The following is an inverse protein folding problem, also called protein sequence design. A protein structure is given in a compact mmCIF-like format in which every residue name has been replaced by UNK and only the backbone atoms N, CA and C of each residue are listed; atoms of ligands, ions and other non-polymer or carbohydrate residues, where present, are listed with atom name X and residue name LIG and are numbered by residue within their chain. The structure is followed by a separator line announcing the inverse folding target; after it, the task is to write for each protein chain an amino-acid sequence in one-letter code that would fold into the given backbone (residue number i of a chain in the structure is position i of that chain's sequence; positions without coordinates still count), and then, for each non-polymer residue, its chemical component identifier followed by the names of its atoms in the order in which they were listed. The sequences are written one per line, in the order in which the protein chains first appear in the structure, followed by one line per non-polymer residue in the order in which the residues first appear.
data_IF_164661495752
#
_entry.id   IF_164661495752
#
_cell.length_a   1.000
_cell.length_b   1.000
_cell.length_c   1.000
_cell.angle_alpha   90.00
_cell.angle_beta   90.00
_cell.angle_gamma   90.00
#
_symmetry.space_group_name_H-M   'P 1'
#
loop_
_entity.id
_entity.type
_entity.pdbx_description
1 polymer ?
#
# COMPACT_ATOMS: atom_id res chain seq x y z
N UNK A 1 -7.10 -13.75 5.92
CA UNK A 1 -6.92 -12.87 7.18
C UNK A 1 -5.52 -12.91 7.85
N UNK A 2 -4.51 -13.55 7.89
CA UNK A 2 -3.42 -13.60 8.99
C UNK A 2 -2.93 -12.38 9.80
N UNK A 3 -3.10 -11.44 9.31
CA UNK A 3 -1.83 -10.40 9.53
C UNK A 3 -2.89 -9.15 10.39
N UNK A 4 -4.01 -8.83 10.48
CA UNK A 4 -4.86 -8.27 10.81
C UNK A 4 -4.40 -6.62 10.49
N UNK A 5 -4.24 -5.63 11.59
CA UNK A 5 -3.30 -4.31 11.09
C UNK A 5 -2.10 -4.64 10.32
N UNK A 6 -1.57 -5.67 9.95
CA UNK A 6 -0.14 -5.53 9.36
C UNK A 6 -0.62 -5.68 7.82
N UNK A 7 -2.03 -5.95 7.57
CA UNK A 7 -1.95 -5.84 5.98
C UNK A 7 -1.96 -5.02 5.32
N UNK A 8 -2.78 -3.94 6.14
CA UNK A 8 -2.44 -2.39 4.85
C UNK A 8 -1.13 -1.90 5.55
N UNK A 9 -0.44 -2.14 6.37
CA UNK A 9 1.08 -1.34 6.68
C UNK A 9 1.94 -2.01 5.95
N UNK A 10 1.48 -3.31 5.48
CA UNK A 10 2.38 -4.52 4.65
C UNK A 10 2.39 -3.74 2.99
N UNK A 11 1.22 -3.60 3.07
CA UNK A 11 0.81 -2.68 1.70
C UNK A 11 1.32 -1.38 1.54
N UNK A 12 1.28 -0.72 2.71
CA UNK A 12 1.94 0.91 2.40
C UNK A 12 3.35 0.52 2.04
N UNK A 13 4.18 -0.22 2.94
CA UNK A 13 5.28 -0.32 2.88
C UNK A 13 6.16 -0.60 1.59
N UNK A 14 5.18 -1.72 0.48
CA UNK A 14 5.63 -1.88 -0.65
C UNK A 14 5.18 -0.94 -1.52
N UNK A 15 4.68 -0.41 -1.25
CA UNK A 15 4.09 0.78 -1.77
C UNK A 15 5.62 2.11 -2.11
N UNK A 16 6.12 2.25 -1.07
CA UNK A 16 7.83 2.68 -1.40
C UNK A 16 8.78 1.63 -2.06
N UNK A 17 8.00 0.64 -2.49
CA UNK A 17 9.52 0.14 -3.68
C UNK A 17 8.93 0.95 -5.39
N UNK A 18 9.98 1.42 -6.16
CA UNK A 18 9.60 2.33 -7.18
C UNK A 18 9.36 0.83 -8.13
N UNK A 19 8.14 1.36 -9.53
CA UNK A 19 7.21 0.98 -9.92
C UNK A 19 6.09 0.20 -10.05
N UNK A 20 5.36 0.38 -10.76
CA UNK A 20 3.95 -0.63 -11.07
C UNK A 20 3.83 -1.76 -10.75
N UNK A 21 4.98 -2.50 -10.96
CA UNK A 21 5.25 -4.73 -10.38
C UNK A 21 4.48 -5.04 -9.06
N UNK A 22 5.32 -3.90 -7.92
CA UNK A 22 4.42 -4.70 -6.56
C UNK A 22 2.50 -3.84 -6.79
N UNK A 23 2.40 -3.45 -7.28
CA UNK A 23 0.71 -2.85 -7.09
C UNK A 23 0.09 -3.83 -7.83
N UNK A 24 1.30 -4.58 -9.45
CA UNK A 24 -0.19 -5.37 -10.31
C UNK A 24 0.11 -6.67 -9.63
N UNK A 25 0.91 -7.28 -8.50
CA UNK A 25 1.42 -8.19 -7.60
C UNK A 25 0.28 -8.17 -6.76
N UNK A 26 -0.56 -6.87 -6.06
CA UNK A 26 -1.15 -6.69 -5.13
C UNK A 26 -2.51 -6.80 -5.46
N UNK A 27 -2.72 -6.15 -6.56
CA UNK A 27 -4.02 -6.44 -7.40
C UNK A 27 -4.50 -7.75 -7.65
N UNK A 28 -3.61 -8.57 -7.88
CA UNK A 28 -3.65 -9.90 -8.12
C UNK A 28 -4.19 -10.69 -7.23
N UNK A 29 -3.46 -10.34 -6.35
CA UNK A 29 -3.29 -10.88 -4.85
C UNK A 29 -5.11 -10.75 -3.90
N UNK A 30 -5.49 -9.66 -4.44
CA UNK A 30 -6.35 -9.07 -4.44
C UNK A 30 -7.65 -9.46 -5.06
N UNK A 31 -7.57 -9.49 -6.17
CA UNK A 31 -8.15 -10.47 -7.23
C UNK A 31 -8.46 -11.58 -6.77
N UNK A 32 -7.70 -12.45 -6.31
CA UNK A 32 -7.38 -13.91 -5.93
C UNK A 32 -8.23 -14.13 -4.37
N UNK A 33 -8.28 -13.06 -3.68
CA UNK A 33 -8.76 -12.68 -2.33
C UNK A 33 -7.93 -13.54 -1.48
N UNK A 34 -6.40 -13.04 -1.42
CA UNK A 34 -4.81 -13.55 -0.49
C UNK A 34 -4.75 -12.25 0.08
N UNK A 35 -5.22 -10.67 -0.37
CA UNK A 35 -4.92 -9.62 0.46
C UNK A 35 -6.45 -9.12 0.82
N UNK A 36 -6.50 -8.22 2.07
CA UNK A 36 -7.56 -7.26 1.43
C UNK A 36 -7.61 -6.14 1.09
N UNK A 37 -8.70 -5.64 1.24
CA UNK A 37 -8.86 -4.49 0.45
C UNK A 37 -7.89 -2.94 0.68
N UNK A 38 -8.03 -3.22 2.39
CA UNK A 38 -6.91 -2.33 2.70
C UNK A 38 -5.73 -1.93 2.73
N UNK A 39 -5.19 -3.47 1.98
CA UNK A 39 -4.02 -3.60 2.02
C UNK A 39 -3.66 -3.24 0.29
N UNK A 40 -4.83 -3.29 -0.13
CA UNK A 40 -4.47 -2.55 -1.51
C UNK A 40 -4.62 -1.33 -2.02
N UNK A 41 -5.71 -0.86 -1.49
CA UNK A 41 -5.82 0.73 -0.96
C UNK A 41 -4.41 1.43 -0.69
N UNK A 42 -3.77 0.78 0.91
CA UNK A 42 -2.87 1.29 1.47
C UNK A 42 -1.22 1.65 0.18
N UNK A 43 -1.56 0.33 -0.40
CA UNK A 43 -0.47 0.58 -1.39
C UNK A 43 -0.42 1.31 -2.69
N UNK A 44 -1.05 1.50 -3.15
CA UNK A 44 -2.15 2.35 -4.06
C UNK A 44 -1.66 4.09 -4.05
N UNK A 45 -1.93 4.16 -2.56
CA UNK A 45 -2.07 5.74 -1.85
C UNK A 45 -0.52 5.91 -1.89
N UNK A 46 0.50 4.89 -1.47
CA UNK A 46 1.53 5.20 -1.04
C UNK A 46 2.70 4.90 -2.34
N UNK A 47 2.29 4.37 -3.74
CA UNK A 47 2.81 4.20 -4.56
C UNK A 47 3.16 5.47 -5.75
N UNK A 48 4.51 6.05 -5.72
CA UNK A 48 5.27 7.02 -6.31
C UNK A 48 5.27 6.38 -8.14
N UNK A 49 4.84 5.23 -8.03
CA UNK A 49 5.32 4.53 -9.34
C UNK A 49 6.76 4.81 -9.74
N UNK A 50 6.78 4.89 -11.62
CA UNK A 50 8.52 4.96 -11.92
C UNK A 50 8.84 6.35 -12.15
N UNK A 51 8.35 7.49 -10.68
CA UNK A 51 8.66 9.15 -10.89
C UNK A 51 9.74 8.66 -10.43
N UNK A 52 9.26 7.68 -8.97
CA UNK A 52 10.23 7.69 -7.82
C UNK A 52 12.10 7.61 -8.69
N UNK A 53 12.17 6.60 -9.61
CA UNK A 53 13.47 6.64 -10.06
C UNK A 53 14.51 7.42 -10.59
N UNK A 54 13.98 8.48 -11.31
CA UNK A 54 14.35 9.40 -11.43
C UNK A 54 14.41 10.52 -10.28
N UNK A 55 14.02 10.62 -9.55
CA UNK A 55 13.86 11.41 -8.75
C UNK A 55 14.94 11.08 -7.23
N UNK A 56 14.81 9.55 -6.94
CA UNK A 56 15.82 9.42 -6.30
C UNK A 56 17.15 8.69 -6.85
N UNK A 57 16.91 9.45 -8.44
CA UNK A 57 18.57 9.71 -8.59
C UNK A 57 19.02 11.10 -8.76
N UNK A 58 18.02 11.68 -8.89
CA UNK A 58 18.22 13.29 -8.77
C UNK A 58 18.54 13.99 -7.50
N UNK A 59 17.88 13.39 -6.30
CA UNK A 59 17.99 13.83 -4.87
C UNK A 59 17.51 13.26 -4.54
N UNK A 60 17.84 12.52 -3.28
CA UNK A 60 17.47 11.39 -2.59
C UNK A 60 16.65 12.32 -1.36
N UNK A 61 16.91 13.56 -0.93
CA UNK A 61 16.46 13.59 0.24
C UNK A 61 14.48 14.02 -0.66
N UNK A 62 14.55 14.80 -2.00
CA UNK A 62 13.58 15.39 -2.28
C UNK A 62 12.22 13.61 -2.98
N UNK A 63 13.32 12.65 -2.60
CA UNK A 63 12.61 11.26 -3.27
C UNK A 63 12.44 10.40 -1.61
N UNK A 64 12.97 10.93 -0.57
CA UNK A 64 12.32 10.36 1.04
C UNK A 64 11.12 11.23 1.31
N UNK A 65 11.48 12.73 0.89
CA UNK A 65 10.25 13.18 1.72
C UNK A 65 8.79 13.05 0.41
N UNK A 66 8.68 12.67 -0.87
CA UNK A 66 8.10 12.43 -1.58
C UNK A 66 7.20 11.14 -0.91
N UNK A 67 8.02 10.10 -1.16
CA UNK A 67 7.25 8.69 0.04
C UNK A 67 6.92 9.09 1.18
N UNK A 68 7.30 9.94 2.02
CA UNK A 68 6.25 9.99 3.02
C UNK A 68 5.48 10.81 2.86
N UNK A 69 5.38 11.65 2.13
CA UNK A 69 4.17 12.16 1.85
C UNK A 69 3.01 11.12 1.72
N UNK A 70 3.49 10.64 0.74
CA UNK A 70 2.50 9.37 -0.19
C UNK A 70 2.07 8.48 1.32
N UNK A 71 3.31 7.82 1.90
CA UNK A 71 3.21 6.63 2.98
C UNK A 71 2.27 7.10 4.05
N UNK A 72 2.81 7.73 4.58
CA UNK A 72 1.62 8.93 6.19
C UNK A 72 0.51 8.75 5.50
N UNK A 73 0.12 9.33 4.97
CA UNK A 73 -1.90 9.07 4.36
C UNK A 73 -2.19 7.66 4.18
N UNK A 74 -1.11 6.86 3.64
CA UNK A 74 -1.59 5.83 2.94
C UNK A 74 -1.91 4.76 4.55
N UNK A 75 -1.29 4.95 5.13
CA UNK A 75 -1.30 4.29 6.32
C UNK A 75 -2.26 4.56 7.13
N UNK A 76 -2.84 5.87 7.24
CA UNK A 76 -3.83 6.49 7.63
C UNK A 76 -5.00 6.14 7.42
N UNK A 77 -5.02 5.71 6.00
CA UNK A 77 -6.03 5.33 4.78
C UNK A 77 -6.72 4.13 5.42
N UNK A 78 -5.34 3.40 4.73
CA UNK A 78 -5.63 1.79 5.04
C UNK A 78 -5.67 0.72 6.47
N UNK A 79 -5.15 1.78 7.52
CA UNK A 79 -5.94 1.26 8.62
C UNK A 79 -7.09 1.68 8.99
N UNK A 80 -7.62 3.02 8.97
CA UNK A 80 -8.91 3.19 8.90
C UNK A 80 -9.84 2.50 7.76
N UNK A 81 -9.44 2.17 7.00
CA UNK A 81 -10.71 1.11 5.80
C UNK A 81 -10.31 0.34 6.74
N UNK A 82 -9.23 -0.72 7.07
CA UNK A 82 -9.41 -1.88 7.62
C UNK A 82 -9.84 -1.88 8.81
N UNK A 83 -10.30 -0.79 10.03
CA UNK A 83 -11.05 -0.60 11.03
C UNK A 83 -12.17 -0.41 10.57
N UNK A 84 -12.83 0.45 9.95
CA UNK A 84 -14.35 0.55 9.62
C UNK A 84 -14.83 -0.62 8.64
N UNK A 85 -13.95 -1.31 7.55
CA UNK A 85 -14.38 -2.25 6.41
C UNK A 85 -14.14 -3.41 6.68
N UNK A 86 -12.86 -3.90 7.49
CA UNK A 86 -12.23 -5.10 7.96
C UNK A 86 -13.72 -6.22 8.31
N UNK A 87 -14.85 -5.98 8.86
CA UNK A 87 -15.74 -7.04 8.58
C UNK A 87 -16.72 -6.87 7.33
N UNK A 88 -16.72 -5.91 6.35
CA UNK A 88 -17.60 -5.89 5.13
C UNK A 88 -16.98 -6.03 4.16
N UNK A 89 -15.52 -5.64 3.83
CA UNK A 89 -14.94 -6.05 2.53
C UNK A 89 -14.19 -7.69 2.90
N UNK A 90 -14.47 -8.42 3.67
CA UNK A 90 -13.41 -9.16 4.10
C UNK A 90 -12.74 -10.49 3.65
N UNK A 91 -11.61 -10.31 3.62
CA UNK A 91 -10.81 -11.27 2.68
C UNK A 91 -10.15 -11.87 4.56
N UNK A 92 -11.22 -12.98 5.11
CA UNK A 92 -10.73 -13.77 6.39
C UNK A 92 -11.56 -13.54 7.59
N UNK A 93 -12.61 -13.45 7.47
CA UNK A 93 -14.06 -13.51 8.55
C UNK A 93 -15.03 -14.79 7.89
N UNK A 94 -14.31 -15.78 7.84
CA UNK A 94 -15.09 -16.64 8.39
C UNK A 94 -13.49 -17.95 8.51
#
# INVERSE_FOLDING_TARGET
AAAGLLAPVGGALLGLIPGCAPQIVLATAYAEGAVPFSALAANAISQDGDALFPLLAVDKTAAVVASLYTTLPALAVGVGLHLVYGPMFGFGVL
#
